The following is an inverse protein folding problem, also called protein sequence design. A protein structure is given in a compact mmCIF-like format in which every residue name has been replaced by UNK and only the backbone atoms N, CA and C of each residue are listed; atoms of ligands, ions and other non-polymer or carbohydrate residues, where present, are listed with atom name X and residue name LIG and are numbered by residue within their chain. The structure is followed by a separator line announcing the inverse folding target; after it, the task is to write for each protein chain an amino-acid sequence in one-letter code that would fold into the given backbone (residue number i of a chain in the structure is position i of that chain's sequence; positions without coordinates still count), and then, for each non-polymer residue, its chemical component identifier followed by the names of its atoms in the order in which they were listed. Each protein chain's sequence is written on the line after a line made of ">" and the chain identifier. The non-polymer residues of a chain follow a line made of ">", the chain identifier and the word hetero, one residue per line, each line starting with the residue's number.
data_IF_984637824451
#
_entry.id   IF_984637824451
#
_cell.length_a   1.000
_cell.length_b   1.000
_cell.length_c   1.000
_cell.angle_alpha   90.00
_cell.angle_beta   90.00
_cell.angle_gamma   90.00
#
_symmetry.space_group_name_H-M   'P 1'
#
loop_
_entity.id
_entity.type
_entity.pdbx_description
1 polymer ?
#
# COMPACT_ATOMS: atom_id res chain seq x y z
N UNK A 1 -0.82 13.19 9.49
CA UNK A 1 0.63 13.36 8.76
C UNK A 1 1.37 12.22 9.46
N UNK A 2 0.59 11.63 10.87
CA UNK A 2 1.77 10.62 11.01
C UNK A 2 1.79 9.35 11.06
N UNK A 3 0.91 8.83 10.45
CA UNK A 3 0.73 7.37 10.02
C UNK A 3 1.82 7.78 8.72
N UNK A 4 1.78 8.34 7.85
CA UNK A 4 2.57 8.74 6.67
C UNK A 4 3.78 8.98 6.93
N UNK A 5 4.26 9.70 7.75
CA UNK A 5 6.12 9.64 8.03
C UNK A 5 6.15 8.19 8.39
N UNK A 6 5.64 7.32 9.52
CA UNK A 6 5.76 6.10 10.10
C UNK A 6 6.58 5.15 8.89
N UNK A 7 6.26 5.24 7.61
CA UNK A 7 6.40 4.41 6.91
C UNK A 7 8.07 4.53 6.31
N UNK A 8 8.53 5.60 6.61
CA UNK A 8 10.08 6.26 6.10
C UNK A 8 10.93 6.13 7.10
N UNK A 9 10.13 6.19 8.48
CA UNK A 9 11.08 6.76 9.40
C UNK A 9 12.05 5.04 9.48
N UNK A 10 12.96 5.42 10.27
CA UNK A 10 14.05 4.67 10.52
C UNK A 10 13.51 3.78 12.02
N UNK A 11 13.98 2.38 12.25
CA UNK A 11 13.84 1.42 13.28
C UNK A 11 14.36 2.43 14.63
N UNK A 12 14.46 3.48 15.18
CA UNK A 12 14.56 3.85 16.15
C UNK A 12 13.46 4.72 16.43
N UNK A 13 12.65 5.31 15.53
CA UNK A 13 11.51 6.02 16.50
C UNK A 13 10.36 4.66 16.19
N UNK A 14 10.09 3.64 15.95
CA UNK A 14 9.17 2.56 16.60
C UNK A 14 8.75 2.24 17.61
N UNK A 15 9.92 2.67 18.70
CA UNK A 15 9.11 2.35 19.92
C UNK A 15 7.38 2.84 20.36
N UNK A 16 7.55 4.16 20.06
CA UNK A 16 6.45 5.00 20.33
C UNK A 16 4.79 4.25 19.77
N UNK A 17 5.06 3.91 18.28
CA UNK A 17 4.34 3.14 17.40
C UNK A 17 3.90 1.59 18.03
N UNK A 18 5.00 1.11 18.85
CA UNK A 18 4.84 -0.22 18.76
C UNK A 18 3.85 -0.25 20.30
N UNK A 19 3.55 0.69 20.53
CA UNK A 19 1.72 1.34 22.01
C UNK A 19 0.85 1.19 21.23
N UNK A 20 0.73 1.78 20.13
CA UNK A 20 -0.17 2.05 19.08
C UNK A 20 -0.60 0.65 18.72
N UNK A 21 0.35 -0.15 18.09
CA UNK A 21 0.12 -1.85 17.64
C UNK A 21 -0.22 -2.63 18.51
N UNK A 22 -0.96 -2.35 19.92
CA UNK A 22 -1.44 -3.34 21.12
C UNK A 22 -1.78 -4.36 20.27
N UNK A 23 -2.80 -4.26 19.64
CA UNK A 23 -3.60 -5.62 19.40
C UNK A 23 -4.24 -5.98 18.49
N UNK A 24 -3.59 -4.79 17.10
CA UNK A 24 -4.10 -5.53 15.86
C UNK A 24 -2.77 -6.52 14.85
N UNK A 25 -3.04 -7.94 15.30
CA UNK A 25 -2.89 -9.32 14.45
C UNK A 25 -3.37 -9.12 13.42
N UNK A 26 -2.45 -7.92 12.16
CA UNK A 26 -3.31 -8.11 10.91
C UNK A 26 -3.15 -9.14 10.08
N UNK A 27 -4.07 -9.87 9.86
CA UNK A 27 -3.76 -10.87 8.75
C UNK A 27 -3.88 -10.24 7.45
N UNK A 28 -2.89 -11.11 6.60
CA UNK A 28 -2.10 -10.54 5.42
C UNK A 28 -3.15 -11.19 4.24
N UNK A 29 -3.65 -11.21 3.26
CA UNK A 29 -3.96 -12.36 2.54
C UNK A 29 -3.45 -11.69 1.31
N UNK A 30 -2.26 -12.53 0.58
CA UNK A 30 -2.58 -11.82 -0.98
C UNK A 30 -2.89 -12.50 -2.02
N UNK A 31 -4.10 -12.18 -2.07
CA UNK A 31 -5.12 -12.83 -3.19
C UNK A 31 -4.64 -12.74 -4.79
N UNK A 32 -3.76 -11.91 -4.87
CA UNK A 32 -3.15 -11.32 -6.64
C UNK A 32 -1.59 -11.15 -6.39
N UNK A 33 -0.94 -11.93 -7.70
CA UNK A 33 0.21 -11.42 -7.96
C UNK A 33 0.20 -12.06 -9.02
N UNK A 34 0.72 -10.85 -10.31
CA UNK A 34 1.00 -11.44 -11.56
C UNK A 34 1.82 -10.22 -12.19
N UNK A 35 2.64 -10.30 -13.51
CA UNK A 35 2.63 -9.12 -14.23
C UNK A 35 1.94 -8.78 -15.37
N UNK A 36 1.58 -7.66 -15.45
CA UNK A 36 0.38 -7.21 -16.39
C UNK A 36 1.41 -6.26 -17.41
N UNK A 37 0.95 -5.67 -17.98
CA UNK A 37 1.43 -4.49 -19.59
C UNK A 37 1.48 -3.12 -18.56
N UNK A 38 2.43 -1.93 -18.74
CA UNK A 38 2.09 -0.91 -17.90
C UNK A 38 0.77 -0.42 -18.56
N UNK A 39 -0.10 -0.21 -17.93
CA UNK A 39 -1.39 0.22 -18.34
C UNK A 39 -1.48 1.96 -17.43
N UNK A 40 -0.33 2.44 -17.07
CA UNK A 40 -0.10 3.62 -16.40
C UNK A 40 1.03 4.11 -17.33
N UNK A 41 1.04 4.34 -18.26
CA UNK A 41 1.98 4.79 -19.30
C UNK A 41 2.25 6.01 -18.87
N UNK A 42 1.60 6.98 -18.65
CA UNK A 42 1.93 8.54 -18.55
C UNK A 42 2.69 8.78 -16.87
N UNK A 43 2.31 7.65 -16.37
CA UNK A 43 3.03 7.73 -14.77
C UNK A 43 4.25 6.58 -14.69
N UNK A 44 4.54 5.91 -15.71
CA UNK A 44 5.69 4.45 -16.15
C UNK A 44 6.60 5.02 -17.23
N UNK A 45 6.75 5.96 -17.82
CA UNK A 45 7.17 6.28 -19.39
C UNK A 45 7.74 5.48 -19.78
N UNK A 46 8.92 4.64 -18.65
CA UNK A 46 10.19 4.26 -19.17
C UNK A 46 10.14 2.90 -18.85
N UNK A 47 8.71 1.94 -18.44
CA UNK A 47 8.14 0.59 -18.43
C UNK A 47 7.41 0.05 -19.00
N UNK A 48 7.71 -0.91 -19.29
CA UNK A 48 7.36 -1.56 -20.52
C UNK A 48 5.84 -2.36 -19.66
N UNK A 49 6.53 -2.88 -18.10
CA UNK A 49 5.41 -4.02 -17.63
C UNK A 49 5.52 -3.62 -16.30
N UNK A 50 4.86 -4.15 -15.58
CA UNK A 50 4.21 -3.78 -13.78
C UNK A 50 3.97 -5.22 -13.03
N UNK A 51 4.77 -5.36 -12.18
CA UNK A 51 4.40 -6.11 -11.04
C UNK A 51 2.47 -5.69 -10.42
N UNK A 52 1.81 -6.37 -10.24
CA UNK A 52 0.21 -5.79 -9.67
C UNK A 52 0.54 -6.73 -8.30
N UNK A 53 0.02 -6.42 -7.63
CA UNK A 53 -0.44 -7.05 -6.28
C UNK A 53 -1.40 -6.64 -5.47
N UNK A 54 -2.31 -7.09 -5.26
CA UNK A 54 -3.83 -7.00 -4.79
C UNK A 54 -3.55 -7.95 -3.15
N UNK A 55 -3.75 -7.43 -1.98
CA UNK A 55 -3.79 -7.87 -0.56
C UNK A 55 -5.03 -7.46 0.35
N UNK A 56 -6.26 -8.38 0.56
CA UNK A 56 -6.85 -7.71 1.76
C UNK A 56 -6.01 -8.20 2.97
N UNK A 57 -6.66 -6.72 4.21
CA UNK A 57 -6.07 -6.59 5.38
C UNK A 57 -7.35 -7.18 6.33
N UNK A 58 -7.19 -7.92 7.24
CA UNK A 58 -8.35 -8.12 8.09
C UNK A 58 -7.62 -7.69 9.15
N UNK A 59 -8.94 -7.24 9.98
CA UNK A 59 -8.94 -7.98 11.71
C UNK A 59 -8.65 -9.30 12.08
N UNK A 60 -8.41 -9.40 13.31
CA UNK A 60 -8.75 -10.75 13.95
C UNK A 60 -10.02 -11.25 13.54
N UNK A 61 -11.08 -10.61 14.10
CA UNK A 61 -12.17 -10.91 13.97
C UNK A 61 -12.91 -11.27 12.58
N UNK A 62 -12.07 -11.41 11.24
CA UNK A 62 -12.04 -11.48 9.88
C UNK A 62 -12.46 -10.35 8.96
N UNK A 63 -12.81 -9.26 9.29
CA UNK A 63 -13.48 -8.27 8.72
C UNK A 63 -13.10 -7.68 8.46
N UNK A 64 -13.06 -7.33 6.77
CA UNK A 64 -11.86 -6.55 6.01
C UNK A 64 -11.66 -5.19 6.71
N UNK A 65 -10.61 -4.44 6.75
CA UNK A 65 -10.38 -3.14 6.96
C UNK A 65 -9.74 -2.06 6.05
N UNK A 66 -8.69 -3.24 4.52
CA UNK A 66 -8.13 -2.37 4.01
C UNK A 66 -8.07 -3.34 2.69
N UNK A 67 -7.93 -2.78 1.77
CA UNK A 67 -7.77 -3.50 -0.20
C UNK A 67 -6.62 -2.78 -0.55
N UNK A 68 -5.04 -3.54 -0.85
CA UNK A 68 -4.21 -2.87 -0.85
C UNK A 68 -4.14 -2.78 -3.01
N UNK A 69 -4.03 -2.65 -3.59
CA UNK A 69 -3.69 -2.17 -4.88
C UNK A 69 -2.51 -2.04 -5.24
N UNK A 70 -1.25 -2.64 -5.34
CA UNK A 70 0.14 -2.19 -5.69
C UNK A 70 0.51 -2.41 -7.17
N UNK A 71 1.28 -1.33 -7.82
CA UNK A 71 1.81 -1.60 -9.53
C UNK A 71 3.08 -1.00 -8.76
N UNK A 72 4.19 -2.00 -9.02
CA UNK A 72 5.45 -2.06 -8.79
C UNK A 72 6.18 -1.52 -10.59
N UNK A 73 7.18 -0.57 -10.79
CA UNK A 73 8.23 -0.82 -12.24
C UNK A 73 8.89 -2.04 -11.77
N UNK A 74 8.77 -3.15 -12.82
CA UNK A 74 9.25 -4.23 -13.02
C UNK A 74 10.78 -3.53 -13.46
N UNK A 75 10.81 -2.91 -14.57
CA UNK A 75 11.95 -2.48 -15.58
C UNK A 75 13.39 -2.05 -14.29
N UNK A 76 12.73 -1.17 -12.91
CA UNK A 76 13.47 -0.15 -12.43
C UNK A 76 13.85 -1.44 -11.09
N UNK A 77 12.82 -2.39 -10.37
CA UNK A 77 12.91 -3.42 -9.73
C UNK A 77 13.90 -4.65 -9.58
N UNK A 78 13.81 -4.31 -10.99
CA UNK A 78 14.12 -6.32 -11.41
C UNK A 78 12.68 -7.66 -11.25
N UNK A 79 13.94 -8.61 -10.69
CA UNK A 79 12.79 -10.32 -10.46
C UNK A 79 12.59 -9.66 -8.91
N UNK A 80 10.94 -9.46 -8.65
CA UNK A 80 10.81 -10.19 -7.16
C UNK A 80 9.61 -11.41 -7.49
N UNK A 81 9.74 -11.87 -6.47
CA UNK A 81 9.05 -13.40 -6.43
C UNK A 81 8.04 -12.69 -5.02
N UNK A 82 6.61 -13.59 -5.58
CA UNK A 82 5.56 -13.96 -4.63
C UNK A 82 6.01 -13.96 -3.04
N UNK A 83 6.37 -15.35 -3.13
CA UNK A 83 7.01 -15.26 -1.85
C UNK A 83 7.62 -14.28 -0.45
N UNK A 84 7.98 -13.32 -1.28
CA UNK A 84 8.73 -12.07 -0.54
C UNK A 84 7.56 -11.25 0.03
N UNK A 85 5.85 -10.89 -0.91
CA UNK A 85 5.18 -10.14 -0.17
C UNK A 85 4.30 -10.94 1.01
N UNK A 86 4.40 -12.28 1.26
CA UNK A 86 3.59 -13.18 2.45
C UNK A 86 3.80 -12.69 3.76
N UNK A 87 4.81 -12.08 3.58
CA UNK A 87 5.08 -11.50 5.80
C UNK A 87 5.79 -10.69 5.53
N UNK A 88 5.87 -9.40 4.82
CA UNK A 88 6.61 -8.27 4.52
C UNK A 88 5.83 -7.38 4.02
N UNK A 89 6.23 -6.11 4.27
CA UNK A 89 5.45 -4.77 3.74
C UNK A 89 6.34 -4.22 2.55
N UNK A 90 5.43 -3.95 1.37
CA UNK A 90 6.01 -3.50 0.40
C UNK A 90 6.98 -3.11 0.18
N UNK A 91 7.25 -1.85 0.81
CA UNK A 91 8.62 -0.96 1.16
C UNK A 91 9.69 -1.84 1.77
N UNK A 92 9.68 -2.72 2.50
CA UNK A 92 10.61 -3.51 3.01
C UNK A 92 10.93 -4.86 1.69
N UNK A 93 10.11 -5.15 1.01
CA UNK A 93 10.78 -5.88 -0.37
C UNK A 93 11.48 -5.09 -0.89
N UNK A 94 10.51 -3.68 -1.61
CA UNK A 94 11.28 -3.30 -2.75
C UNK A 94 13.17 -2.49 -2.33
N UNK A 95 12.83 -2.10 -1.07
CA UNK A 95 14.36 -1.29 -0.05
C UNK A 95 14.96 -2.68 -0.25
N UNK A 96 14.58 -3.61 0.67
CA UNK A 96 15.52 -4.67 1.09
C UNK A 96 15.76 -5.69 -0.24
N UNK A 97 15.44 -5.93 -1.14
CA UNK A 97 15.51 -6.97 -1.87
C UNK A 97 15.62 -6.46 -3.21
N UNK A 98 15.17 -5.48 -3.33
CA UNK A 98 15.32 -5.07 -4.95
C UNK A 98 16.01 -4.02 -4.74
N UNK A 99 16.87 -3.60 -3.92
CA UNK A 99 17.92 -2.54 -3.45
C UNK A 99 17.64 -1.29 -4.32
N UNK A 100 16.17 -0.92 -4.60
CA UNK A 100 15.55 0.14 -4.70
C UNK A 100 15.66 1.25 -3.56
N UNK A 101 16.70 2.05 -3.97
CA UNK A 101 16.58 3.72 -3.22
C UNK A 101 15.41 4.80 -3.29
N UNK A 102 14.88 4.86 -2.36
CA UNK A 102 13.45 5.59 -2.83
C UNK A 102 13.84 7.10 -1.89
N UNK A 103 13.43 8.56 -2.82
CA UNK A 103 13.87 9.66 -2.80
C UNK A 103 12.61 10.31 -2.05
N UNK A 104 11.72 10.10 -2.55
CA UNK A 104 10.20 10.62 -1.67
C UNK A 104 9.05 9.91 -2.16
N UNK A 105 7.96 10.53 -1.57
CA UNK A 105 6.70 9.70 -1.86
C UNK A 105 5.50 10.97 -1.56
N UNK A 106 4.25 11.13 -2.98
CA UNK A 106 3.16 11.82 -2.91
C UNK A 106 2.01 11.02 -2.48
N UNK A 107 1.25 11.32 -1.59
CA UNK A 107 0.09 11.18 -1.45
C UNK A 107 -0.96 11.41 -1.53
N UNK A 108 -2.40 10.74 -2.01
CA UNK A 108 -3.26 11.61 -2.03
C UNK A 108 -4.38 10.64 -1.39
N UNK A 109 -5.63 11.48 -0.97
CA UNK A 109 -6.52 11.10 -0.36
C UNK A 109 -7.64 11.94 -1.24
N UNK A 110 -8.70 10.72 -1.63
CA UNK A 110 -10.29 11.07 -1.92
C UNK A 110 -11.22 10.12 -1.52
N UNK A 111 -12.67 10.90 -0.88
CA UNK A 111 -13.66 9.88 -0.89
C UNK A 111 -13.81 9.73 -1.99
N UNK A 112 -14.89 8.52 -2.12
CA UNK A 112 -15.47 7.80 -3.62
C UNK A 112 -16.67 7.01 -3.38
N UNK A 113 -17.18 6.64 -3.93
CA UNK A 113 -17.86 4.70 -3.64
C UNK A 113 -17.48 3.89 -4.15
N UNK A 114 -17.98 2.72 -3.37
CA UNK A 114 -17.60 1.68 -3.48
C UNK A 114 -17.83 0.92 -5.08
N UNK A 115 -17.01 -0.23 -5.65
CA UNK A 115 -17.48 -0.25 -7.10
C UNK A 115 -18.27 -1.59 -6.44
N UNK A 116 -19.05 -2.68 -7.02
CA UNK A 116 -19.54 -3.31 -6.78
C UNK A 116 -18.59 -4.53 -6.16
N UNK A 117 -17.64 -4.86 -6.90
CA UNK A 117 -16.38 -5.42 -6.13
C UNK A 117 -16.15 -5.27 -5.16
N UNK A 118 -15.36 -4.01 -4.86
CA UNK A 118 -14.66 -3.74 -3.68
C UNK A 118 -15.73 -3.74 -2.66
N UNK A 119 -17.21 -3.34 -2.79
CA UNK A 119 -18.37 -3.96 -2.06
C UNK A 119 -18.37 -5.00 -1.47
N UNK A 120 -18.20 -6.07 -2.26
CA UNK A 120 -18.72 -7.44 -1.74
C UNK A 120 -17.74 -8.16 -1.06
N UNK A 121 -16.20 -7.61 -1.14
CA UNK A 121 -14.64 -7.71 -0.53
C UNK A 121 -15.07 -7.37 0.83
N UNK A 122 -15.53 -5.88 1.19
CA UNK A 122 -16.10 -5.22 2.25
C UNK A 122 -17.24 -5.80 3.18
N UNK A 123 -18.13 -6.70 2.29
CA UNK A 123 -19.29 -7.41 2.98
C UNK A 123 -20.05 -6.16 3.18
N UNK A 124 -20.35 -4.99 2.26
CA UNK A 124 -21.02 -3.99 2.05
C UNK A 124 -22.08 -3.91 0.37
N UNK A 125 -22.50 -2.56 0.69
CA UNK A 125 -23.41 -2.49 -0.72
C UNK A 125 -22.25 -1.64 -1.90
N UNK A 126 -22.67 -2.04 -3.18
CA UNK A 126 -22.26 -1.00 -3.65
C UNK A 126 -22.60 0.81 -3.80
N UNK A 127 -21.58 1.46 -3.50
CA UNK A 127 -21.96 3.28 -3.96
C UNK A 127 -21.87 3.25 -2.49
N UNK A 128 -21.42 2.40 -1.15
CA UNK A 128 -21.39 2.95 0.02
C UNK A 128 -19.66 3.71 0.08
N UNK A 129 -19.87 4.62 1.06
CA UNK A 129 -18.68 5.93 1.05
C UNK A 129 -17.14 5.29 1.59
N UNK A 130 -16.10 5.41 0.64
CA UNK A 130 -15.15 5.09 1.33
C UNK A 130 -14.11 5.94 1.26
N UNK A 131 -13.01 5.78 1.58
CA UNK A 131 -11.13 6.78 1.36
C UNK A 131 -10.84 6.19 0.66
N UNK A 132 -10.13 6.03 -1.02
CA UNK A 132 -8.85 6.18 -1.17
C UNK A 132 -7.75 6.85 -1.14
N UNK A 133 -6.47 5.84 -0.44
CA UNK A 133 -4.96 7.01 -0.17
C UNK A 133 -4.26 6.05 -1.43
N UNK A 134 -3.58 6.65 -2.48
CA UNK A 134 -2.97 6.75 -3.17
C UNK A 134 -1.53 7.34 -2.81
N UNK A 135 -0.94 6.04 -2.44
CA UNK A 135 0.63 6.39 -2.51
C UNK A 135 1.57 6.18 -3.83
N UNK A 136 2.20 7.14 -4.20
CA UNK A 136 3.01 7.28 -5.35
C UNK A 136 5.06 7.35 -5.20
N UNK A 137 5.67 6.43 -4.99
CA UNK A 137 7.17 6.07 -4.57
C UNK A 137 7.97 6.56 -5.56
N UNK A 138 8.68 7.19 -5.52
CA UNK A 138 9.86 8.04 -6.38
C UNK A 138 11.37 7.57 -5.87
N UNK A 139 12.57 7.14 -7.00
CA UNK A 139 13.71 6.91 -7.00
C UNK A 139 14.13 8.53 -6.73
N UNK A 140 15.70 7.98 -6.83
CA UNK A 140 16.66 9.04 -6.57
C UNK A 140 16.89 10.13 -8.11
N UNK A 141 16.48 9.43 -9.01
CA UNK A 141 16.59 9.58 -10.78
C UNK A 141 14.60 9.80 -11.04
N UNK A 142 13.53 10.75 -9.78
CA UNK A 142 12.34 10.85 -9.95
C UNK A 142 11.37 9.97 -10.97
N UNK A 143 12.39 8.64 -10.91
CA UNK A 143 11.02 7.97 -11.43
C UNK A 143 10.08 7.38 -10.93
N UNK A 144 8.76 7.04 -10.99
CA UNK A 144 7.96 6.43 -10.13
C UNK A 144 7.85 4.92 -10.03
N UNK A 145 8.75 4.44 -9.06
CA UNK A 145 8.94 3.08 -8.88
C UNK A 145 7.35 1.99 -8.16
N UNK A 146 6.48 2.85 -7.44
CA UNK A 146 5.19 2.39 -6.66
C UNK A 146 4.15 3.02 -6.97
N UNK A 147 2.97 2.51 -7.18
CA UNK A 147 1.93 3.20 -6.99
C UNK A 147 1.66 2.06 -6.10
N UNK A 148 0.99 2.87 -4.84
CA UNK A 148 0.40 2.03 -3.88
C UNK A 148 -1.15 2.46 -3.63
N UNK A 149 -2.28 1.90 -3.60
CA UNK A 149 -4.22 2.57 -3.57
C UNK A 149 -4.57 1.55 -2.80
N UNK A 150 -5.25 2.42 -1.53
CA UNK A 150 -5.60 1.44 -0.26
C UNK A 150 -6.60 1.75 -0.24
N UNK A 151 -7.88 1.01 -0.28
CA UNK A 151 -9.15 1.36 0.01
C UNK A 151 -9.84 0.90 1.47
N UNK A 152 -10.63 1.83 2.31
CA UNK A 152 -10.94 1.58 3.51
C UNK A 152 -12.62 1.99 3.53
N UNK A 153 -13.00 1.32 4.21
CA UNK A 153 -14.56 1.77 4.50
C UNK A 153 -14.67 2.61 5.92
N UNK A 154 -13.58 2.56 6.81
CA UNK A 154 -13.81 3.47 8.31
C UNK A 154 -13.27 4.65 8.60
N UNK A 155 -13.22 4.97 9.16
CA UNK A 155 -13.06 6.52 9.70
C UNK A 155 -11.58 6.14 10.25
N UNK A 156 -10.42 6.63 9.62
CA UNK A 156 -9.34 6.83 10.75
C UNK A 156 -9.44 8.17 11.66
N UNK A 157 -9.20 8.16 12.67
CA UNK A 157 -8.96 8.92 13.93
C UNK A 157 -7.66 8.86 14.36
N UNK A 158 -6.88 10.15 14.30
CA UNK A 158 -5.72 10.61 14.37
C UNK A 158 -5.82 11.07 16.04
N UNK A 159 -5.39 10.70 16.78
CA UNK A 159 -5.56 11.34 18.24
C UNK A 159 -3.93 12.22 18.26
N UNK A 160 -3.88 13.47 17.92
CA UNK A 160 -2.32 14.52 18.07
C UNK A 160 -2.49 14.58 19.44
N UNK A 161 -2.15 14.03 20.72
CA UNK A 161 -1.31 14.88 21.76
C UNK A 161 -0.05 15.87 21.90
N UNK A 162 -0.56 17.14 21.94
CA UNK A 162 0.66 18.09 21.80
C UNK A 162 0.94 17.78 23.30
N UNK A 163 2.19 17.96 23.46
CA UNK A 163 3.11 18.44 24.99
C UNK A 163 3.69 19.61 24.64
#
# INVERSE_FOLDING_TARGET
>A
KTLILNRLLTNKENSAIKNLSVDLKHYHSLEEFKVISNIFKNKFPSCSSLYYLERILRFKNGRVYLISKSYIAKDITGIINKKQFRDKNILDVLINTSKVKLKNSKQEIKAFNLSAKDALIFQSVKGFPALSNTWNFYDFNNNLVLIDEEIMIESLSVNNKYY
#
